data_IF_537374419126
#
_entry.id   IF_537374419126
#
_cell.length_a   1.000
_cell.length_b   1.000
_cell.length_c   1.000
_cell.angle_alpha   90.00
_cell.angle_beta   90.00
_cell.angle_gamma   90.00
#
_symmetry.space_group_name_H-M   'P 1'
#
loop_
_entity.id
_entity.type
_entity.pdbx_description
1 polymer ?
#
# COMPACT_ATOMS: atom_id res chain seq x y z
N UNK A 1 -25.22 -13.31 11.89
CA UNK A 1 -24.29 -12.88 12.57
C UNK A 1 -23.15 -13.11 11.86
N UNK A 2 -22.15 -12.22 11.10
CA UNK A 2 -20.62 -12.67 10.64
C UNK A 2 -19.70 -12.27 11.66
N UNK A 3 -19.85 -13.14 12.75
CA UNK A 3 -17.86 -13.23 13.48
C UNK A 3 -17.25 -14.32 13.11
N UNK A 4 -16.10 -13.61 13.28
CA UNK A 4 -14.89 -14.18 13.03
C UNK A 4 -14.39 -14.03 11.89
N UNK A 5 -13.44 -13.42 11.20
CA UNK A 5 -11.61 -13.18 11.51
C UNK A 5 -11.19 -11.81 11.16
N UNK A 6 -11.34 -11.14 12.26
CA UNK A 6 -10.76 -10.00 11.84
C UNK A 6 -9.22 -9.76 12.80
N UNK A 7 -8.81 -11.04 13.53
CA UNK A 7 -7.72 -11.54 14.27
C UNK A 7 -6.34 -11.98 13.52
N UNK A 8 -6.58 -12.65 12.60
CA UNK A 8 -6.11 -13.13 11.47
C UNK A 8 -5.18 -12.65 10.77
N UNK A 9 -6.20 -11.65 10.16
CA UNK A 9 -5.66 -10.80 9.00
C UNK A 9 -5.39 -9.23 9.43
N UNK A 10 -5.02 -8.94 10.60
CA UNK A 10 -4.27 -8.17 11.23
C UNK A 10 -2.43 -7.87 11.14
N UNK A 11 -2.08 -8.68 11.38
CA UNK A 11 -0.69 -8.91 10.52
C UNK A 11 0.12 -8.53 9.14
N UNK A 12 -1.22 -9.27 8.59
CA UNK A 12 -1.03 -9.67 6.90
C UNK A 12 -0.39 -8.33 6.19
N UNK A 13 -1.12 -7.45 6.22
CA UNK A 13 -1.22 -6.50 5.37
C UNK A 13 -0.11 -5.43 5.89
N UNK A 14 0.14 -5.70 7.56
CA UNK A 14 1.64 -4.64 7.59
C UNK A 14 2.48 -5.42 7.06
N UNK A 15 2.56 -6.51 7.21
CA UNK A 15 3.77 -6.95 6.23
C UNK A 15 3.79 -7.25 5.03
N UNK A 16 3.24 -7.01 4.65
CA UNK A 16 2.91 -6.66 2.74
C UNK A 16 3.26 -4.98 2.62
N UNK A 17 2.94 -4.25 3.92
CA UNK A 17 3.12 -2.85 3.69
C UNK A 17 4.89 -2.60 4.12
N UNK A 18 4.98 -2.92 4.99
CA UNK A 18 6.46 -3.43 5.19
C UNK A 18 7.16 -3.86 3.98
N UNK A 19 7.61 -4.89 3.20
CA UNK A 19 7.76 -5.31 2.07
C UNK A 19 7.57 -3.85 0.90
N UNK A 20 6.76 -3.34 0.95
CA UNK A 20 6.20 -2.25 -0.46
C UNK A 20 7.49 -1.26 0.42
N UNK A 21 7.63 -1.27 1.69
CA UNK A 21 8.67 -0.17 2.35
C UNK A 21 10.01 -0.45 1.70
N UNK A 22 10.39 -1.09 1.62
CA UNK A 22 11.84 -2.35 1.29
C UNK A 22 11.53 -2.03 -0.23
N UNK A 23 11.08 -2.48 -0.93
CA UNK A 23 10.69 -2.33 -2.86
C UNK A 23 10.84 -0.86 -2.93
N UNK A 24 10.36 0.10 -2.37
CA UNK A 24 10.15 1.75 -2.42
C UNK A 24 12.40 2.29 -2.06
N UNK A 25 12.71 1.47 -1.57
CA UNK A 25 14.10 2.34 -1.06
C UNK A 25 15.14 1.44 -1.89
N UNK A 26 14.85 0.06 -2.17
CA UNK A 26 15.32 -0.45 -3.59
C UNK A 26 15.13 -0.33 -5.32
N UNK A 27 14.03 1.03 -5.34
CA UNK A 27 13.59 1.69 -6.36
C UNK A 27 13.24 0.82 -6.92
N UNK A 28 12.67 -0.33 -6.41
CA UNK A 28 11.20 -1.34 -7.22
C UNK A 28 9.86 -1.13 -7.51
N UNK A 29 9.64 0.29 -8.00
CA UNK A 29 8.38 0.82 -7.46
C UNK A 29 7.78 0.04 -8.00
N UNK A 30 7.73 -0.83 -9.06
CA UNK A 30 5.92 -1.78 -9.67
C UNK A 30 5.72 -2.12 -8.24
N UNK A 31 6.74 -3.12 -7.92
CA UNK A 31 6.48 -4.24 -6.68
C UNK A 31 6.09 -3.09 -5.30
N UNK A 32 6.78 -2.83 -4.93
CA UNK A 32 6.52 -1.37 -4.28
C UNK A 32 4.73 -0.96 -4.13
N UNK A 33 4.64 -0.48 -5.43
CA UNK A 33 2.82 -0.13 -5.62
C UNK A 33 1.85 -1.90 -5.72
N UNK A 34 2.51 -2.75 -6.24
CA UNK A 34 1.74 -3.84 -5.74
C UNK A 34 1.44 -4.25 -4.35
N UNK A 35 2.69 -4.19 -3.90
CA UNK A 35 2.61 -4.62 -2.42
C UNK A 35 1.38 -3.73 -1.71
N UNK A 36 1.85 -2.10 -1.84
CA UNK A 36 0.69 -1.27 -1.14
C UNK A 36 -0.48 -1.41 -1.23
N UNK A 37 -1.18 -1.80 -2.74
CA UNK A 37 -2.03 -2.14 -3.55
C UNK A 37 -3.24 -3.78 -2.66
N UNK A 38 -2.12 -4.54 -2.39
CA UNK A 38 -2.64 -5.64 -2.00
C UNK A 38 -2.76 -5.18 -0.58
N UNK A 39 -2.02 -4.22 0.61
CA UNK A 39 -2.31 -4.30 1.84
C UNK A 39 -3.56 -2.75 1.42
N UNK A 40 -4.21 -2.36 1.00
CA UNK A 40 -5.19 -1.63 0.98
C UNK A 40 -6.31 -2.50 0.75
N UNK A 41 -6.46 -3.53 -0.14
CA UNK A 41 -7.43 -4.47 -0.71
C UNK A 41 -7.02 -5.09 0.99
N UNK A 42 -6.49 -5.56 1.80
CA UNK A 42 -6.62 -6.16 2.75
C UNK A 42 -7.46 -5.58 3.81
N UNK A 43 -7.08 -3.58 3.95
CA UNK A 43 -7.14 -3.31 4.47
C UNK A 43 -7.72 -1.71 3.94
N UNK A 44 -8.74 -1.52 3.85
CA UNK A 44 -9.05 -0.17 2.78
C UNK A 44 -9.22 0.81 3.50
N UNK A 45 -8.98 1.19 5.72
CA UNK A 45 -8.82 2.15 6.06
C UNK A 45 -7.22 2.20 6.39
N UNK A 46 -6.49 1.85 5.92
CA UNK A 46 -5.22 1.64 6.16
C UNK A 46 -4.31 2.82 5.17
N UNK A 47 -4.40 4.03 5.77
CA UNK A 47 -4.41 4.96 5.24
C UNK A 47 -2.66 5.44 4.87
N UNK A 48 -1.60 5.24 5.35
CA UNK A 48 -0.12 4.99 5.32
C UNK A 48 -0.16 4.40 3.93
N UNK A 49 -0.79 3.02 4.02
CA UNK A 49 -0.14 2.37 2.54
C UNK A 49 -1.37 3.25 1.36
N UNK A 50 -2.09 4.03 0.74
CA UNK A 50 -2.24 5.10 0.35
C UNK A 50 -1.20 6.04 -0.22
N UNK A 51 -0.98 6.82 1.33
CA UNK A 51 0.24 7.87 1.36
C UNK A 51 1.80 7.10 0.35
N UNK A 52 2.24 5.60 0.85
CA UNK A 52 3.16 5.82 0.29
C UNK A 52 3.18 5.24 -0.97
N UNK A 53 2.00 4.54 -1.18
CA UNK A 53 1.86 4.36 -2.87
C UNK A 53 1.36 5.56 -4.03
N UNK A 54 1.12 6.71 -3.69
CA UNK A 54 1.05 7.97 -3.98
C UNK A 54 2.69 8.45 -3.63
N UNK A 55 3.69 8.38 -3.14
CA UNK A 55 5.06 8.47 -2.51
C UNK A 55 5.81 8.01 -3.61
N UNK A 56 5.46 6.73 -4.24
CA UNK A 56 5.95 6.36 -5.18
C UNK A 56 6.08 6.17 -6.28
N UNK A 57 4.65 6.57 -6.96
CA UNK A 57 4.22 7.31 -8.15
C UNK A 57 5.00 8.74 -7.97
N UNK A 58 5.22 9.07 -6.75
CA UNK A 58 6.19 10.75 -6.75
C UNK A 58 7.55 10.63 -7.62
N UNK A 59 7.97 9.24 -7.08
CA UNK A 59 9.61 8.98 -7.24
C UNK A 59 9.87 8.01 -8.38
N UNK A 60 8.68 8.01 -8.76
CA UNK A 60 8.94 7.40 -10.28
C UNK A 60 7.86 8.16 -11.24
N UNK A 61 8.15 9.83 -11.57
CA UNK A 61 7.74 10.12 -11.96
C UNK A 61 5.81 10.19 -12.98
N UNK A 62 5.07 9.06 -12.04
CA UNK A 62 3.90 9.11 -12.80
C UNK A 62 2.56 9.78 -11.66
N UNK A 63 3.06 10.93 -12.41
CA UNK A 63 2.00 11.91 -11.53
C UNK A 63 0.64 11.98 -11.70
N UNK A 64 0.27 11.63 -12.79
CA UNK A 64 -1.34 11.31 -12.80
C UNK A 64 -1.88 10.39 -11.74
N UNK A 65 -0.88 9.10 -11.82
CA UNK A 65 -1.36 7.76 -10.66
C UNK A 65 -1.10 8.85 -9.10
N UNK A 66 -0.21 9.91 -8.79
CA UNK A 66 0.00 10.02 -7.82
C UNK A 66 -1.09 11.34 -7.53
N UNK A 67 -1.20 11.71 -8.49
CA UNK A 67 -2.61 12.69 -8.06
C UNK A 67 -3.81 11.85 -7.67
N UNK A 68 -4.21 10.40 -8.62
CA UNK A 68 -5.23 10.09 -8.38
C UNK A 68 -5.42 9.62 -6.26
N UNK A 69 -4.15 8.91 -6.30
CA UNK A 69 -3.99 8.52 -4.89
C UNK A 69 -3.89 9.30 -4.22
N UNK A 70 -3.41 10.67 -4.13
CA UNK A 70 -3.48 11.62 -2.75
C UNK A 70 -4.05 12.31 -2.24
N UNK A 71 -5.36 11.78 -3.65
CA UNK A 71 -6.54 12.71 -2.77
C UNK A 71 -7.93 11.81 -2.42
N UNK A 72 -7.54 10.60 -2.14
CA UNK A 72 -8.53 9.51 -1.89
C UNK A 72 -8.37 9.03 0.04
#
# INVERSE_FOLDING_TARGET
MKTATASSQSGIYKKIFTEGIANTQDKNYEEAVNNFTKAIELNSNFASAYSNRCLVYLQWEKYEQAIADCNQ
#
